data_IF_951483155652
#
_entry.id   IF_951483155652
#
_cell.length_a   1.000
_cell.length_b   1.000
_cell.length_c   1.000
_cell.angle_alpha   90.00
_cell.angle_beta   90.00
_cell.angle_gamma   90.00
#
_symmetry.space_group_name_H-M   'P 1'
#
loop_
_entity.id
_entity.type
_entity.pdbx_description
1 polymer ?
#
# COMPACT_ATOMS: atom_id res chain seq x y z
N UNK A 1 0.03 -13.22 -11.71
CA UNK A 1 0.44 -14.90 -11.32
C UNK A 1 1.87 -14.49 -10.19
N UNK A 2 1.54 -15.54 -9.30
CA UNK A 2 2.61 -15.44 -8.17
C UNK A 2 3.74 -15.62 -8.97
N UNK A 3 5.02 -15.65 -8.94
CA UNK A 3 6.22 -16.29 -9.13
C UNK A 3 6.89 -17.37 -8.32
N UNK A 4 6.80 -18.32 -8.77
CA UNK A 4 7.12 -19.10 -7.70
C UNK A 4 8.51 -19.43 -6.88
N UNK A 5 8.41 -19.79 -6.22
CA UNK A 5 9.42 -18.88 -4.98
C UNK A 5 9.39 -17.83 -4.37
N UNK A 6 8.19 -16.90 -4.37
CA UNK A 6 8.15 -15.22 -4.13
C UNK A 6 7.28 -15.13 -3.68
N UNK A 7 6.95 -14.34 -2.32
CA UNK A 7 5.98 -13.79 -1.79
C UNK A 7 5.51 -12.82 -2.30
N UNK A 8 4.28 -12.38 -2.79
CA UNK A 8 3.53 -10.97 -3.81
C UNK A 8 3.44 -10.16 -2.61
N UNK A 9 3.73 -8.69 -2.92
CA UNK A 9 3.19 -7.49 -1.64
C UNK A 9 1.70 -7.37 -1.54
N UNK A 10 1.16 -7.25 -0.29
CA UNK A 10 -0.09 -7.20 -0.17
C UNK A 10 -0.65 -5.69 -0.49
N UNK A 11 -1.87 -5.24 -0.58
CA UNK A 11 -2.54 -4.16 -1.08
C UNK A 11 -2.26 -3.34 0.44
N UNK A 12 -1.67 -2.39 0.86
CA UNK A 12 -2.02 -1.78 2.09
C UNK A 12 -1.01 -1.80 2.89
N UNK A 13 -0.04 -3.30 2.65
CA UNK A 13 0.79 -3.64 3.71
C UNK A 13 1.86 -2.52 4.26
N UNK A 14 2.88 -1.90 2.98
CA UNK A 14 3.13 -0.56 3.11
C UNK A 14 2.88 0.25 4.21
N UNK A 15 1.26 0.89 4.33
CA UNK A 15 0.66 1.73 4.87
C UNK A 15 0.48 1.54 5.79
N UNK A 16 -0.42 0.21 6.03
CA UNK A 16 -0.58 -0.57 7.49
C UNK A 16 0.83 -0.56 8.64
N UNK A 17 1.90 -1.51 7.93
CA UNK A 17 3.57 -1.08 8.43
C UNK A 17 3.93 -0.09 9.00
N UNK A 18 3.68 1.14 8.21
CA UNK A 18 3.77 2.67 8.31
C UNK A 18 3.30 3.08 9.66
N UNK A 19 1.82 2.56 9.79
CA UNK A 19 0.82 3.30 10.31
C UNK A 19 0.45 4.48 10.00
N UNK A 20 0.12 4.55 8.71
CA UNK A 20 -0.62 5.83 7.92
C UNK A 20 -1.25 6.06 8.69
N UNK A 21 -1.77 7.56 8.41
CA UNK A 21 -3.01 8.19 9.64
C UNK A 21 -4.15 8.04 8.39
N UNK A 22 -4.29 7.40 6.82
CA UNK A 22 -4.97 7.70 6.57
C UNK A 22 -5.76 6.49 6.47
N UNK A 23 -4.60 5.15 6.22
CA UNK A 23 -4.82 3.95 6.30
C UNK A 23 -5.54 3.69 7.73
N UNK A 24 -4.92 4.01 8.90
CA UNK A 24 -5.40 3.33 9.92
C UNK A 24 -6.97 4.68 10.25
N UNK A 25 -7.98 5.75 9.64
CA UNK A 25 -8.61 5.93 9.42
C UNK A 25 -9.42 4.97 8.27
N UNK A 26 -8.96 4.35 7.45
CA UNK A 26 -9.52 3.27 6.32
C UNK A 26 -9.83 2.22 7.28
N UNK A 27 -8.98 1.87 8.03
CA UNK A 27 -9.38 0.22 8.75
C UNK A 27 -10.28 0.49 9.98
N UNK A 28 -10.72 1.60 10.29
CA UNK A 28 -11.78 2.06 11.35
C UNK A 28 -12.78 1.73 10.59
N UNK A 29 -13.38 1.90 9.43
CA UNK A 29 -14.52 2.63 8.77
C UNK A 29 -15.31 1.08 7.39
N UNK A 30 -16.31 0.84 7.73
CA UNK A 30 -16.92 -0.04 6.85
C UNK A 30 -16.51 0.36 5.27
N UNK A 31 -15.97 -0.67 4.63
CA UNK A 31 -15.48 -0.56 2.68
C UNK A 31 -16.53 -0.38 2.45
N UNK A 32 -16.19 0.75 1.43
CA UNK A 32 -17.56 1.07 0.65
C UNK A 32 -18.52 1.91 1.28
N UNK A 33 -18.53 1.93 2.39
CA UNK A 33 -19.35 3.12 2.41
C UNK A 33 -19.24 4.10 2.58
N UNK A 34 -19.95 5.43 2.55
CA UNK A 34 -19.85 6.77 2.09
C UNK A 34 -18.51 7.17 3.07
N UNK A 35 -18.33 7.55 4.27
CA UNK A 35 -17.03 8.01 4.87
C UNK A 35 -15.55 7.12 4.29
N UNK A 36 -15.54 6.11 4.40
CA UNK A 36 -14.97 4.94 3.79
C UNK A 36 -14.08 5.96 2.51
N UNK A 37 -15.11 5.75 1.34
CA UNK A 37 -14.66 6.52 -0.26
C UNK A 37 -14.16 7.62 0.26
N UNK A 38 -14.80 8.77 1.02
CA UNK A 38 -14.40 9.86 1.00
C UNK A 38 -13.39 9.85 1.83
N UNK A 39 -12.27 9.09 2.73
CA UNK A 39 -10.99 9.04 3.19
C UNK A 39 -10.27 8.48 2.20
N UNK A 40 -11.05 7.71 1.70
CA UNK A 40 -10.20 7.05 0.34
C UNK A 40 -9.60 7.49 -0.55
N UNK A 41 -10.55 8.70 -1.34
CA UNK A 41 -9.97 9.80 -2.27
C UNK A 41 -9.15 10.60 -1.72
N UNK A 42 -8.36 10.69 -0.70
CA UNK A 42 -6.97 11.12 0.47
C UNK A 42 -6.03 10.24 -0.41
N UNK A 43 -6.37 9.44 -0.51
CA UNK A 43 -4.99 8.45 -0.28
C UNK A 43 -4.84 7.74 -1.87
N UNK A 44 -5.85 8.39 -2.64
CA UNK A 44 -6.00 8.55 -4.22
C UNK A 44 -5.29 9.48 -4.85
N UNK A 45 -5.58 10.85 -4.52
CA UNK A 45 -5.26 11.69 -4.59
C UNK A 45 -4.44 12.42 -4.45
N UNK A 46 -3.50 12.56 -3.04
CA UNK A 46 -2.97 13.34 -2.41
C UNK A 46 -2.50 12.63 -0.95
N UNK A 47 -1.33 11.46 -1.20
CA UNK A 47 -1.17 10.42 -0.94
C UNK A 47 -0.22 11.28 0.20
N UNK A 48 0.02 11.17 1.41
CA UNK A 48 0.71 11.97 2.03
C UNK A 48 1.98 11.21 2.43
N UNK A 49 2.93 10.36 1.98
CA UNK A 49 3.59 9.22 1.18
C UNK A 49 4.56 9.37 0.08
N UNK A 50 5.65 9.61 -0.08
CA UNK A 50 6.20 9.33 -1.26
C UNK A 50 6.63 7.87 -2.20
N UNK A 51 6.50 8.01 -3.44
CA UNK A 51 7.35 7.37 -4.10
C UNK A 51 8.32 6.72 -3.87
N UNK A 52 9.29 7.20 -2.84
CA UNK A 52 11.23 6.70 -2.41
C UNK A 52 10.68 6.66 -1.31
N UNK A 53 9.90 6.54 -0.04
CA UNK A 53 10.03 6.51 0.88
C UNK A 53 9.03 4.72 0.63
N UNK A 54 8.38 4.23 -0.13
CA UNK A 54 7.40 3.23 -0.07
C UNK A 54 9.34 1.89 -0.93
N UNK A 55 9.19 2.91 -1.88
CA UNK A 55 10.85 1.76 -2.29
C UNK A 55 11.65 1.75 -1.34
N UNK A 56 12.03 2.62 -0.59
CA UNK A 56 12.99 2.29 0.47
C UNK A 56 12.53 1.19 1.10
N UNK A 57 11.03 1.36 1.84
CA UNK A 57 10.56 0.32 2.40
C UNK A 57 10.81 -1.06 1.86
N UNK A 58 10.08 -1.19 0.74
CA UNK A 58 10.23 -2.82 -0.26
C UNK A 58 11.41 -3.27 0.55
N UNK A 59 13.10 -2.45 -0.19
CA UNK A 59 14.51 -2.38 0.06
C UNK A 59 14.47 -3.28 1.16
N UNK A 60 14.06 -2.21 2.47
CA UNK A 60 14.25 -2.77 4.02
C UNK A 60 13.56 -4.02 4.37
N UNK A 61 12.60 -4.72 3.74
CA UNK A 61 11.41 -5.95 4.22
C UNK A 61 12.01 -7.18 3.47
N UNK A 62 13.30 -6.78 2.01
CA UNK A 62 13.58 -7.47 1.33
C UNK A 62 12.76 -8.11 0.05
N UNK A 63 12.52 -7.27 -0.41
CA UNK A 63 10.86 -7.39 -1.68
C UNK A 63 11.75 -6.99 -2.86
N UNK A 64 11.73 -7.97 -3.95
CA UNK A 64 12.44 -7.22 -5.23
C UNK A 64 11.30 -7.27 -5.89
N UNK A 65 11.93 -6.08 -6.99
CA UNK A 65 10.63 -5.42 -8.27
C UNK A 65 11.27 -6.75 -9.10
N UNK A 66 10.12 -7.12 -9.66
CA UNK A 66 10.62 -8.36 -10.64
C UNK A 66 9.23 -7.25 -11.97
N UNK A 67 10.22 -7.27 -13.10
CA UNK A 67 9.42 -6.38 -14.41
C UNK A 67 9.75 -7.63 -15.41
N UNK A 68 8.41 -8.34 -15.58
CA UNK A 68 8.88 -9.27 -16.70
C UNK A 68 9.33 -8.92 -17.99
N UNK A 69 9.65 -10.29 -18.36
CA UNK A 69 10.13 -9.40 -20.20
C UNK A 69 8.48 -9.62 -20.99
N UNK A 70 8.75 -9.37 -22.21
CA UNK A 70 7.75 -9.66 -23.25
C UNK A 70 7.29 -11.10 -22.97
#
# INVERSE_FOLDING_TARGET
>A
MAVNGYVEYKSREFCNDIKCRVQLALNAREKGSEEYERIRKTCMTNCEHTAWEFHHWLMDKGYLIIRPGK
#
